data_IF_310150656062
#
_entry.id   IF_310150656062
#
_cell.length_a   1.000
_cell.length_b   1.000
_cell.length_c   1.000
_cell.angle_alpha   90.00
_cell.angle_beta   90.00
_cell.angle_gamma   90.00
#
_symmetry.space_group_name_H-M   'P 1'
#
loop_
_entity.id
_entity.type
_entity.pdbx_description
1 polymer ?
#
# COMPACT_ATOMS: atom_id res chain seq x y z
N UNK A 1 2.55 -21.82 -1.30
CA UNK A 1 2.49 -23.00 -2.52
C UNK A 1 1.20 -22.85 -3.19
N UNK A 2 0.78 -23.09 -4.46
CA UNK A 2 -0.24 -23.63 -5.08
C UNK A 2 -0.84 -24.75 -5.37
N UNK A 3 0.50 -25.79 -4.95
CA UNK A 3 0.30 -27.42 -5.00
C UNK A 3 0.04 -27.48 -3.43
N UNK A 4 -0.68 -28.78 -2.96
CA UNK A 4 -0.36 -29.44 -1.85
C UNK A 4 0.80 -30.26 -1.11
N UNK A 5 1.47 -30.75 -2.52
CA UNK A 5 2.58 -31.65 -1.97
C UNK A 5 3.91 -30.58 -2.16
N UNK A 6 5.07 -30.70 -1.34
CA UNK A 6 6.15 -29.90 -1.66
C UNK A 6 6.12 -30.12 -2.80
N UNK A 7 7.09 -28.66 -3.58
CA UNK A 7 7.63 -28.46 -4.65
C UNK A 7 8.79 -27.58 -4.06
N UNK A 8 10.00 -27.31 -4.91
CA UNK A 8 11.01 -26.45 -4.96
C UNK A 8 10.17 -24.92 -4.50
N UNK A 9 9.98 -24.70 -3.37
CA UNK A 9 9.78 -23.13 -2.77
C UNK A 9 10.76 -23.06 -2.00
N UNK A 10 11.35 -21.32 -2.41
CA UNK A 10 12.05 -20.84 -1.63
C UNK A 10 11.83 -19.78 -0.56
N UNK A 11 10.42 -19.65 -0.29
CA UNK A 11 10.03 -18.83 0.58
C UNK A 11 10.12 -19.95 2.12
N UNK A 12 10.88 -18.49 2.95
CA UNK A 12 11.16 -19.36 4.23
C UNK A 12 9.82 -18.78 5.17
N UNK A 13 9.79 -18.71 6.58
CA UNK A 13 9.22 -18.62 7.04
C UNK A 13 9.34 -17.13 7.98
N UNK A 14 10.48 -16.44 7.77
CA UNK A 14 11.02 -15.31 7.64
C UNK A 14 10.10 -14.24 6.69
N UNK A 15 9.92 -15.06 5.56
CA UNK A 15 8.90 -13.93 4.11
C UNK A 15 7.53 -13.81 4.87
N UNK A 16 6.94 -15.16 5.32
CA UNK A 16 5.59 -14.92 5.65
C UNK A 16 6.10 -14.54 7.10
N UNK A 17 6.51 -13.66 7.86
CA UNK A 17 6.29 -13.06 8.78
C UNK A 17 6.24 -11.66 8.41
N UNK A 18 7.56 -10.88 7.80
CA UNK A 18 7.58 -10.13 6.82
C UNK A 18 6.49 -9.75 6.04
N UNK A 19 5.94 -10.50 5.77
CA UNK A 19 4.22 -10.18 4.88
C UNK A 19 2.99 -9.99 5.98
N UNK A 20 3.22 -10.63 6.85
CA UNK A 20 2.61 -10.22 8.14
C UNK A 20 2.39 -8.98 8.38
N UNK A 21 4.34 -8.47 8.93
CA UNK A 21 3.71 -6.98 9.18
C UNK A 21 3.48 -6.07 8.35
N UNK A 22 3.34 -6.75 7.17
CA UNK A 22 3.10 -5.38 5.91
C UNK A 22 1.10 -5.76 5.86
N UNK A 23 0.89 -6.89 5.95
CA UNK A 23 -0.77 -7.00 6.09
C UNK A 23 -1.33 -6.07 7.90
N UNK A 24 -0.34 -6.35 8.46
CA UNK A 24 -0.99 -5.46 9.71
C UNK A 24 -1.23 -4.11 9.89
N UNK A 25 -0.13 -3.69 9.28
CA UNK A 25 0.29 -1.81 8.75
C UNK A 25 -0.99 -1.54 7.74
N UNK A 26 -1.43 -2.47 6.75
CA UNK A 26 -2.49 -1.93 6.22
C UNK A 26 -3.47 -1.83 7.27
N UNK A 27 -4.49 -2.98 7.53
CA UNK A 27 -4.92 -3.25 8.47
C UNK A 27 -5.15 -1.86 9.19
N UNK A 28 -4.34 -1.56 10.03
CA UNK A 28 -4.17 -0.45 10.84
C UNK A 28 -4.41 0.64 10.11
N UNK A 29 -3.64 1.18 9.39
CA UNK A 29 -3.76 2.60 8.16
C UNK A 29 -5.19 2.67 7.60
N UNK A 30 -5.80 1.18 7.71
CA UNK A 30 -7.33 2.07 6.77
C UNK A 30 -8.73 1.49 8.18
N UNK A 31 -8.09 1.32 9.44
CA UNK A 31 -8.91 1.07 10.33
C UNK A 31 -10.53 -0.23 9.58
N UNK A 32 -9.12 -1.24 9.39
CA UNK A 32 -10.24 -2.67 9.00
C UNK A 32 -9.05 -4.11 9.98
N UNK A 33 -10.38 -4.94 9.48
CA UNK A 33 -9.84 -6.81 9.86
C UNK A 33 -9.48 -7.25 8.84
N UNK A 34 -8.40 -7.86 8.77
CA UNK A 34 -8.01 -9.18 7.80
C UNK A 34 -9.36 -9.70 6.46
N UNK A 35 -10.76 -9.92 7.11
CA UNK A 35 -11.89 -10.27 6.40
C UNK A 35 -12.12 -9.28 5.68
N UNK A 36 -11.70 -7.71 5.49
CA UNK A 36 -12.20 -6.44 4.70
C UNK A 36 -11.64 -7.24 3.75
N UNK A 37 -10.23 -7.90 3.17
CA UNK A 37 -9.76 -8.36 2.12
C UNK A 37 -9.63 -10.13 1.83
N UNK A 38 -9.96 -10.96 2.33
CA UNK A 38 -9.32 -11.65 2.50
C UNK A 38 -10.99 -13.06 2.96
N UNK A 39 -10.84 -14.23 2.81
CA UNK A 39 -11.34 -15.02 3.44
C UNK A 39 -9.93 -15.71 4.32
N UNK A 40 -9.82 -16.01 5.97
CA UNK A 40 -8.65 -16.21 6.39
C UNK A 40 -8.43 -18.13 6.21
N UNK A 41 -9.26 -18.38 6.22
CA UNK A 41 -9.34 -20.31 6.16
C UNK A 41 -7.99 -20.08 4.69
N UNK A 42 -7.88 -18.67 3.78
CA UNK A 42 -7.15 -19.62 2.18
C UNK A 42 -6.91 -17.74 2.02
N UNK A 43 -5.83 -17.48 2.24
CA UNK A 43 -5.27 -15.94 2.05
C UNK A 43 -4.68 -15.71 0.73
N UNK A 44 -4.21 -16.76 -0.13
CA UNK A 44 -3.61 -16.68 -1.51
C UNK A 44 -4.84 -16.95 -1.96
N UNK A 45 -5.79 -17.40 -1.80
CA UNK A 45 -7.03 -17.43 -2.76
C UNK A 45 -7.73 -16.01 -3.93
N UNK A 46 -7.94 -15.80 -4.76
CA UNK A 46 -7.93 -14.56 -4.93
C UNK A 46 -9.64 -14.79 -5.56
N UNK A 47 -10.49 -16.39 -5.62
CA UNK A 47 -11.67 -16.47 -6.26
C UNK A 47 -12.46 -16.57 -4.80
N UNK A 48 -11.75 -16.17 -3.93
CA UNK A 48 -12.70 -16.24 -1.94
C UNK A 48 -12.48 -14.96 -1.41
N UNK A 49 -11.79 -13.77 -1.99
CA UNK A 49 -11.44 -12.38 -1.23
C UNK A 49 -12.91 -11.50 -1.90
N UNK A 50 -13.04 -10.21 -1.29
CA UNK A 50 -13.62 -9.36 -1.39
C UNK A 50 -12.81 -8.46 -3.04
N UNK A 51 -13.83 -7.52 -3.37
CA UNK A 51 -13.20 -6.63 -4.29
C UNK A 51 -12.75 -5.70 -4.22
N UNK A 52 -12.46 -5.49 -2.52
CA UNK A 52 -11.44 -4.72 -1.96
C UNK A 52 -9.91 -4.84 -1.85
N UNK A 53 -9.63 -6.54 -2.11
CA UNK A 53 -8.33 -6.60 -1.98
C UNK A 53 -7.92 -6.13 -3.71
N UNK A 54 -8.50 -6.33 -4.76
CA UNK A 54 -7.89 -5.49 -6.18
C UNK A 54 -7.50 -4.65 -6.35
N UNK A 55 -8.11 -3.53 -5.14
CA UNK A 55 -8.41 -2.06 -4.96
C UNK A 55 -6.85 -2.05 -4.06
N UNK A 56 -6.80 -2.89 -3.16
CA UNK A 56 -5.70 -3.15 -2.20
C UNK A 56 -4.35 -3.00 -3.25
N UNK A 57 -4.38 -4.08 -4.03
CA UNK A 57 -3.32 -4.80 -4.98
C UNK A 57 -2.85 -3.49 -6.21
N UNK A 58 -3.46 -2.84 -6.34
CA UNK A 58 -3.13 -1.20 -7.11
C UNK A 58 -2.99 -0.29 -5.88
N UNK A 59 -3.41 -0.38 -4.67
CA UNK A 59 -3.17 0.67 -3.94
C UNK A 59 -1.08 0.56 -4.01
N UNK A 60 -1.04 -0.89 -3.23
CA UNK A 60 0.67 -1.06 -3.42
C UNK A 60 1.18 -0.41 -4.27
N UNK A 61 1.05 -0.88 -5.81
CA UNK A 61 1.93 -0.31 -7.04
C UNK A 61 1.76 1.58 -6.92
N UNK A 62 0.75 1.88 -6.69
CA UNK A 62 0.95 3.21 -6.48
C UNK A 62 1.48 3.96 -5.53
N UNK A 63 1.67 3.09 -4.46
CA UNK A 63 2.67 4.01 -3.37
C UNK A 63 4.56 3.89 -3.48
N UNK A 64 4.04 2.35 -4.31
CA UNK A 64 5.69 1.92 -5.01
C UNK A 64 6.17 3.19 -6.27
N UNK A 65 5.14 3.61 -7.10
CA UNK A 65 5.47 4.35 -7.94
C UNK A 65 5.60 5.95 -7.86
N UNK A 66 4.52 6.35 -6.57
CA UNK A 66 4.96 7.58 -5.75
C UNK A 66 5.96 7.95 -4.83
N UNK A 67 6.97 6.73 -4.69
CA UNK A 67 7.45 6.71 -3.70
C UNK A 67 9.32 6.55 -4.58
N UNK A 68 9.22 5.76 -5.56
CA UNK A 68 10.05 5.88 -6.10
C UNK A 68 10.24 6.69 -7.64
N UNK A 69 9.28 7.02 -8.19
CA UNK A 69 9.56 8.09 -9.07
C UNK A 69 8.75 9.31 -9.05
N UNK A 70 8.68 9.58 -7.66
CA UNK A 70 8.12 11.17 -7.37
C UNK A 70 9.16 11.53 -5.79
N UNK A 71 8.80 10.88 -4.67
CA UNK A 71 9.40 11.49 -3.72
C UNK A 71 11.43 11.06 -3.33
N UNK A 72 11.37 9.67 -3.83
CA UNK A 72 13.16 9.73 -3.74
C UNK A 72 14.04 10.51 -4.38
N UNK A 73 13.45 10.98 -5.67
CA UNK A 73 14.31 12.39 -6.28
C UNK A 73 14.39 13.03 -6.00
N UNK A 74 13.57 13.96 -4.92
CA UNK A 74 13.47 15.14 -4.24
C UNK A 74 14.71 15.19 -3.24
N UNK A 75 15.33 14.05 -2.68
CA UNK A 75 16.37 14.31 -1.64
C UNK A 75 16.87 15.26 -1.60
N UNK A 76 17.40 15.98 -2.56
CA UNK A 76 18.42 16.65 -2.50
C UNK A 76 17.98 17.95 -3.06
N UNK A 77 16.74 18.38 -2.49
CA UNK A 77 15.71 19.38 -2.61
C UNK A 77 15.29 19.99 -1.44
N UNK A 78 15.06 18.64 -0.68
CA UNK A 78 14.62 18.68 0.94
C UNK A 78 16.04 19.17 1.87
N UNK A 79 15.63 20.48 2.67
CA UNK A 79 16.31 20.55 4.01
C UNK A 79 16.45 20.05 4.55
N UNK A 80 18.17 19.38 5.13
CA UNK A 80 18.75 18.56 6.34
C UNK A 80 17.32 18.36 7.11
N UNK A 81 16.95 19.02 7.47
CA UNK A 81 15.86 18.64 9.07
C UNK A 81 14.30 18.24 8.68
N UNK A 82 14.45 17.77 7.04
CA UNK A 82 12.98 17.16 6.71
C UNK A 82 13.97 15.55 5.96
N UNK A 83 15.19 15.30 6.13
CA UNK A 83 15.43 13.99 6.19
C UNK A 83 15.79 12.90 7.49
N UNK A 84 15.17 11.93 7.27
CA UNK A 84 15.41 10.88 7.81
C UNK A 84 17.38 10.48 8.89
N UNK A 85 16.97 10.66 10.42
CA UNK A 85 18.49 10.60 10.98
C UNK A 85 19.78 9.45 10.63
N UNK A 86 18.80 8.37 10.26
CA UNK A 86 19.99 7.54 10.06
C UNK A 86 20.73 7.13 8.73
N UNK A 87 19.89 7.47 7.71
CA UNK A 87 20.51 7.30 6.38
C UNK A 87 20.24 8.87 5.55
N UNK A 88 19.63 9.67 5.75
CA UNK A 88 19.61 11.14 5.06
C UNK A 88 18.46 10.80 3.95
N UNK A 89 17.75 9.77 3.97
CA UNK A 89 16.28 9.48 3.41
C UNK A 89 15.45 10.27 3.15
N UNK A 90 14.71 10.75 2.08
CA UNK A 90 13.68 11.65 1.79
C UNK A 90 13.05 11.27 2.55
N UNK A 91 11.47 11.82 3.42
CA UNK A 91 10.44 11.37 3.69
C UNK A 91 9.61 10.53 2.84
N UNK A 92 8.39 9.33 2.53
CA UNK A 92 8.28 8.68 1.85
C UNK A 92 6.70 8.24 2.43
N UNK A 93 5.44 8.66 1.24
CA UNK A 93 4.18 7.57 1.68
C UNK A 93 4.04 6.67 1.85
N UNK A 94 3.39 6.10 2.24
CA UNK A 94 2.30 4.76 2.40
C UNK A 94 0.65 4.98 2.54
N UNK A 95 0.33 3.60 3.50
CA UNK A 95 -1.33 3.52 3.22
C UNK A 95 -1.94 5.09 4.09
N UNK A 96 -1.23 5.00 5.33
CA UNK A 96 -1.60 5.83 6.57
C UNK A 96 -1.00 7.46 6.23
N UNK A 97 -0.82 7.63 5.28
CA UNK A 97 -0.53 9.09 4.94
C UNK A 97 -1.61 9.47 4.33
N UNK A 98 -2.68 8.66 3.03
CA UNK A 98 -4.00 9.48 3.16
C UNK A 98 -4.88 8.40 3.77
N UNK A 99 -5.22 7.17 4.20
CA UNK A 99 -6.17 6.83 4.76
C UNK A 99 -6.15 7.32 6.35
N UNK A 100 -5.01 7.07 7.08
CA UNK A 100 -5.25 7.93 8.45
C UNK A 100 -6.44 7.29 9.72
N UNK A 101 -6.53 6.08 8.99
CA UNK A 101 -7.54 5.22 10.03
C UNK A 101 -8.37 4.81 9.58
N UNK A 102 -8.96 5.63 8.45
CA UNK A 102 -10.13 5.07 8.08
C UNK A 102 -10.42 4.20 6.46
N UNK A 103 -10.99 3.66 5.99
CA UNK A 103 -11.40 2.84 5.13
C UNK A 103 -11.22 3.86 3.66
N UNK A 104 -11.53 5.10 3.83
CA UNK A 104 -11.80 5.72 2.40
C UNK A 104 -10.72 6.74 2.86
N UNK A 105 -9.81 7.75 2.59
CA UNK A 105 -9.25 8.74 3.07
C UNK A 105 -10.68 9.94 2.96
N UNK A 106 -10.58 10.84 3.72
CA UNK A 106 -11.83 11.60 4.45
C UNK A 106 -13.12 11.11 4.19
N UNK A 107 -13.48 9.39 4.75
CA UNK A 107 -14.45 8.83 4.33
C UNK A 107 -15.21 8.83 2.63
N UNK A 108 -14.77 8.99 2.02
CA UNK A 108 -14.43 9.42 0.62
C UNK A 108 -15.37 10.44 -0.06
N UNK A 109 -15.08 11.21 0.09
CA UNK A 109 -15.41 12.88 -0.41
C UNK A 109 -14.39 12.67 -1.20
N UNK A 110 -14.97 13.81 -2.10
CA UNK A 110 -14.14 13.70 -3.47
C UNK A 110 -13.75 15.47 -3.62
N UNK A 111 -13.32 15.84 -2.99
CA UNK A 111 -12.67 17.16 -3.31
C UNK A 111 -11.94 17.67 -4.66
N UNK A 112 -10.91 16.70 -5.20
CA UNK A 112 -10.67 16.46 -6.70
C UNK A 112 -11.36 16.69 -7.70
N UNK A 113 -12.80 16.44 -7.51
CA UNK A 113 -13.73 16.75 -8.96
C UNK A 113 -13.89 17.99 -8.67
N UNK A 114 -13.69 19.26 -7.41
CA UNK A 114 -13.90 20.52 -8.12
C UNK A 114 -12.94 21.31 -8.47
N UNK A 115 -11.54 20.67 -8.68
CA UNK A 115 -10.38 21.27 -9.32
C UNK A 115 -10.10 20.51 -10.39
N UNK A 116 -10.00 21.11 -11.51
CA UNK A 116 -9.95 20.23 -12.90
C UNK A 116 -8.87 20.12 -13.21
N UNK A 117 -7.66 20.94 -12.69
CA UNK A 117 -6.45 20.96 -12.96
C UNK A 117 -5.36 19.95 -11.85
N UNK A 118 -6.21 19.37 -10.78
CA UNK A 118 -6.32 18.71 -10.48
C UNK A 118 -6.38 16.86 -10.59
N UNK A 119 -7.39 16.87 -11.56
CA UNK A 119 -6.86 15.45 -12.91
C UNK A 119 -5.49 15.81 -13.59
N UNK A 120 -4.90 14.18 -13.60
CA UNK A 120 -4.12 14.05 -14.80
C UNK A 120 -4.32 14.54 -16.31
N UNK A 121 -3.85 14.42 -17.00
CA UNK A 121 -4.09 14.94 -18.30
C UNK A 121 -5.05 13.55 -19.06
N UNK A 122 -5.99 13.91 -19.14
CA UNK A 122 -7.30 13.05 -20.03
C UNK A 122 -6.59 12.14 -20.97
N UNK A 123 -6.19 10.81 -20.43
CA UNK A 123 -5.65 10.01 -21.47
C UNK A 123 -6.92 9.63 -22.88
N UNK A 124 -6.55 10.69 -23.86
CA UNK A 124 -6.91 11.05 -25.51
C UNK A 124 -7.13 9.87 -26.09
#
# INVERSE_FOLDING_TARGET
STAALRRPDWLSIKDAEWTYALMMNFSQALGVNCDYCHNTRSFADWSQSPPQRVTAWHGIRMVRDLNVNYLVPLKDVFPAHRLGPARGDPPKVNCATCHNGVFKPLFGVSMAQDFPELRGEQAR
#
